data_IF_706045726965
#
_entry.id   IF_706045726965
#
_cell.length_a   1.000
_cell.length_b   1.000
_cell.length_c   1.000
_cell.angle_alpha   90.00
_cell.angle_beta   90.00
_cell.angle_gamma   90.00
#
_symmetry.space_group_name_H-M   'P 1'
#
loop_
_entity.id
_entity.type
_entity.pdbx_description
1 polymer ?
#
# COMPACT_ATOMS: atom_id res chain seq x y z
N UNK A 1 17.44 3.62 -8.87
CA UNK A 1 16.31 3.07 -8.17
C UNK A 1 17.09 1.92 -6.80
N UNK A 2 16.23 1.89 -6.12
CA UNK A 2 16.82 1.00 -5.13
C UNK A 2 16.31 -0.52 -5.69
N UNK A 3 17.24 -1.30 -5.11
CA UNK A 3 16.94 -2.86 -5.76
C UNK A 3 15.89 -3.52 -5.20
N UNK A 4 15.77 -2.89 -3.28
CA UNK A 4 14.61 -3.42 -2.52
C UNK A 4 13.36 -3.38 -3.55
N UNK A 5 12.93 -1.84 -3.86
CA UNK A 5 11.67 -1.77 -4.22
C UNK A 5 11.04 -2.23 -5.00
N UNK A 6 12.20 -2.71 -5.98
CA UNK A 6 11.83 -4.34 -7.25
C UNK A 6 11.52 -5.01 -6.79
N UNK A 7 12.31 -5.39 -5.58
CA UNK A 7 12.18 -6.73 -4.90
C UNK A 7 10.86 -6.71 -4.41
N UNK A 8 10.54 -5.72 -3.03
CA UNK A 8 9.26 -5.59 -2.76
C UNK A 8 7.88 -5.34 -3.50
N UNK A 9 8.20 -5.22 -4.66
CA UNK A 9 7.15 -4.99 -5.82
C UNK A 9 6.92 -6.44 -6.55
N UNK A 10 7.74 -7.03 -6.59
CA UNK A 10 7.28 -8.56 -7.21
C UNK A 10 7.14 -9.17 -5.80
N UNK A 11 7.35 -9.22 -4.76
CA UNK A 11 6.77 -9.99 -3.51
C UNK A 11 5.69 -9.99 -3.31
N UNK A 12 5.25 -8.17 -3.18
CA UNK A 12 3.65 -7.93 -3.23
C UNK A 12 2.70 -8.65 -4.18
N UNK A 13 2.84 -8.34 -5.21
CA UNK A 13 2.55 -9.18 -6.39
C UNK A 13 2.47 -10.83 -6.52
N UNK A 14 3.67 -11.11 -5.88
CA UNK A 14 3.19 -12.41 -5.95
C UNK A 14 2.45 -13.07 -4.88
N UNK A 15 2.43 -12.54 -3.33
CA UNK A 15 1.73 -12.55 -2.23
C UNK A 15 0.64 -12.60 -2.63
N UNK A 16 -0.12 -11.14 -3.60
CA UNK A 16 -1.49 -11.34 -3.89
C UNK A 16 -1.35 -12.31 -4.82
N UNK A 17 -1.01 -13.12 -5.34
CA UNK A 17 -1.33 -14.31 -6.14
C UNK A 17 -1.67 -15.30 -5.30
N UNK A 18 -0.96 -15.35 -4.52
CA UNK A 18 -1.92 -16.33 -3.35
C UNK A 18 -3.64 -16.50 -3.24
N UNK A 19 -4.47 -15.27 -3.81
CA UNK A 19 -5.42 -15.15 -3.71
C UNK A 19 -5.98 -16.31 -4.84
N UNK A 20 -5.44 -16.70 -6.11
CA UNK A 20 -6.14 -17.95 -6.81
C UNK A 20 -6.25 -19.26 -5.86
N UNK A 21 -5.53 -19.16 -5.07
CA UNK A 21 -4.73 -21.03 -4.88
C UNK A 21 -5.17 -21.36 -3.46
N UNK A 22 -5.14 -20.03 -2.77
CA UNK A 22 -6.18 -20.27 -1.34
C UNK A 22 -8.09 -20.18 -1.08
N UNK A 23 -8.43 -20.84 0.00
CA UNK A 23 -10.02 -20.28 -0.15
C UNK A 23 -9.63 -19.40 1.50
N UNK A 24 -9.40 -18.13 1.34
CA UNK A 24 -9.12 -17.19 2.07
C UNK A 24 -10.33 -17.04 3.21
N UNK A 25 -11.33 -17.46 2.97
CA UNK A 25 -12.76 -16.95 4.13
C UNK A 25 -12.58 -17.07 5.03
N UNK A 26 -11.82 -17.95 6.07
CA UNK A 26 -11.66 -17.97 7.59
C UNK A 26 -10.26 -16.76 7.55
N UNK A 27 -9.29 -16.67 6.57
CA UNK A 27 -7.55 -15.91 6.57
C UNK A 27 -7.82 -14.72 5.56
N UNK A 28 -9.04 -14.11 5.22
CA UNK A 28 -9.29 -13.22 4.59
C UNK A 28 -8.96 -11.83 5.28
N UNK A 29 -8.96 -11.22 6.35
CA UNK A 29 -7.93 -10.50 7.24
C UNK A 29 -6.56 -10.66 7.24
N UNK A 30 -6.07 -12.00 7.36
CA UNK A 30 -4.76 -12.23 7.63
C UNK A 30 -3.85 -12.14 6.36
N UNK A 31 -4.44 -12.45 5.51
CA UNK A 31 -4.49 -11.88 3.65
C UNK A 31 -4.35 -10.23 3.90
N UNK A 32 -5.23 -9.65 3.88
CA UNK A 32 -5.16 -8.44 4.36
C UNK A 32 -4.59 -7.34 4.66
N UNK A 33 -4.17 -7.62 5.61
CA UNK A 33 -3.18 -7.48 7.04
C UNK A 33 -1.84 -7.53 6.42
N UNK A 34 -1.54 -9.04 5.51
CA UNK A 34 -0.33 -9.07 5.17
C UNK A 34 -0.24 -8.59 3.89
N UNK A 35 -0.82 -7.65 3.05
CA UNK A 35 -1.17 -7.10 1.68
C UNK A 35 -0.95 -5.57 2.19
N UNK A 36 -1.34 -5.19 3.28
CA UNK A 36 -0.66 -3.71 4.39
C UNK A 36 0.42 -3.73 4.27
N UNK A 37 1.00 -4.73 5.34
CA UNK A 37 1.95 -4.72 5.39
C UNK A 37 3.17 -4.90 4.51
N UNK A 38 3.09 -5.76 3.61
CA UNK A 38 4.03 -5.55 2.11
C UNK A 38 3.82 -4.30 1.37
N UNK A 39 2.64 -3.61 1.14
CA UNK A 39 2.19 -2.04 0.38
C UNK A 39 2.82 -1.36 1.17
N UNK A 40 2.90 -1.03 2.66
CA UNK A 40 3.74 -0.50 3.18
C UNK A 40 5.29 -0.45 3.33
N UNK A 41 5.33 -1.51 3.70
CA UNK A 41 7.10 -2.14 3.06
C UNK A 41 7.28 -1.37 1.92
N UNK A 42 7.24 -1.43 0.80
CA UNK A 42 7.47 -1.41 -0.92
C UNK A 42 6.78 0.64 -1.09
N UNK A 43 6.11 1.11 0.29
CA UNK A 43 6.45 2.00 0.03
C UNK A 43 7.36 2.67 0.95
N UNK A 44 7.18 2.43 1.88
CA UNK A 44 9.16 2.84 2.92
C UNK A 44 10.32 2.59 2.14
N UNK A 45 10.47 1.29 1.25
CA UNK A 45 11.73 1.33 0.47
C UNK A 45 12.12 2.77 -0.60
N UNK A 46 11.00 3.19 -0.83
CA UNK A 46 11.42 4.66 -1.75
C UNK A 46 12.34 5.89 -0.83
N UNK A 47 11.79 5.53 0.84
CA UNK A 47 12.41 6.52 1.29
C UNK A 47 13.50 6.00 2.05
N UNK A 48 13.28 5.32 3.94
CA UNK A 48 14.07 4.42 4.33
C UNK A 48 13.53 3.44 5.30
N UNK A 49 13.98 2.32 4.58
CA UNK A 49 13.78 1.60 5.40
C UNK A 49 14.73 0.65 6.11
N UNK A 50 14.62 0.73 7.32
CA UNK A 50 15.16 0.44 8.79
C UNK A 50 14.17 -0.90 9.34
N UNK A 51 15.12 -1.93 10.58
CA UNK A 51 14.77 -2.70 10.92
C UNK A 51 13.47 -2.47 11.96
N UNK A 52 13.85 -1.33 12.38
CA UNK A 52 12.53 -0.70 13.71
C UNK A 52 11.41 -0.25 12.73
N UNK A 53 11.67 0.42 11.33
CA UNK A 53 10.38 0.54 10.48
C UNK A 53 9.52 -0.49 10.27
N UNK A 54 10.43 -1.85 9.68
CA UNK A 54 9.45 -2.94 9.54
C UNK A 54 9.02 -3.62 10.48
N UNK A 55 9.42 -3.66 11.75
CA UNK A 55 9.19 -4.10 12.99
C UNK A 55 7.97 -3.25 13.41
N UNK A 56 7.69 -2.00 13.06
CA UNK A 56 6.92 -0.95 13.48
C UNK A 56 5.10 -1.39 12.35
N UNK A 57 5.64 -1.74 10.60
CA UNK A 57 4.52 -1.74 10.12
C UNK A 57 4.18 -3.30 10.39
N UNK A 58 4.51 -4.11 10.68
CA UNK A 58 4.21 -5.28 11.15
C UNK A 58 3.04 -5.23 12.54
N UNK A 59 3.85 -4.60 13.47
CA UNK A 59 3.05 -4.40 14.52
C UNK A 59 1.78 -3.78 14.19
N UNK A 60 1.42 -2.24 13.24
CA UNK A 60 0.52 -1.59 12.76
C UNK A 60 -0.61 -2.65 11.64
N UNK A 61 0.16 -3.42 11.34
CA UNK A 61 -0.86 -4.52 10.59
C UNK A 61 -1.26 -5.68 11.47
N UNK A 62 -1.25 -6.49 12.93
CA UNK A 62 -1.42 -7.39 13.25
C UNK A 62 -3.03 -6.69 14.18
N UNK A 63 -3.68 -5.75 14.41
CA UNK A 63 -4.50 -5.46 14.36
C UNK A 63 -5.48 -5.37 13.65
N UNK A 64 -5.05 -5.63 12.05
CA UNK A 64 -6.31 -6.13 11.35
C UNK A 64 -6.19 -7.19 10.58
N UNK A 65 -5.21 -8.05 11.30
CA UNK A 65 -5.36 -9.88 11.12
C UNK A 65 -6.56 -10.08 12.43
N UNK A 66 -6.26 -9.84 13.16
CA UNK A 66 -7.02 -9.71 14.81
C UNK A 66 -8.45 -9.27 14.82
N UNK A 67 -8.70 -8.15 13.60
CA UNK A 67 -10.15 -7.76 13.78
C UNK A 67 -10.94 -8.50 13.51
N UNK A 68 -11.03 -9.76 12.72
CA UNK A 68 -12.18 -11.05 12.75
C UNK A 68 -12.29 -11.66 13.96
N UNK A 69 -11.75 -11.06 15.09
CA UNK A 69 -11.62 -12.16 16.63
C UNK A 69 -12.97 -11.69 17.41
N UNK A 70 -13.24 -10.31 17.51
CA UNK A 70 -14.06 -9.59 17.91
C UNK A 70 -14.73 -8.22 17.40
N UNK A 71 -15.95 -7.69 17.28
CA UNK A 71 -16.65 -6.78 16.61
C UNK A 71 -16.10 -5.17 17.28
N UNK A 72 -15.22 -5.19 18.33
CA UNK A 72 -14.80 -3.84 18.95
C UNK A 72 -13.95 -3.68 17.82
N UNK A 73 -12.85 -5.27 17.26
CA UNK A 73 -11.63 -4.96 16.74
C UNK A 73 -12.06 -3.88 15.33
N UNK A 74 -13.21 -4.11 14.80
CA UNK A 74 -13.42 -3.59 13.53
C UNK A 74 -12.64 -2.29 13.17
N UNK A 75 -13.30 -1.26 14.25
CA UNK A 75 -12.57 -0.23 14.62
C UNK A 75 -10.84 0.50 14.07
N UNK A 76 -10.32 -1.04 14.21
CA UNK A 76 -9.22 -0.72 13.17
C UNK A 76 -9.07 -0.60 11.79
N UNK A 77 -9.83 -1.28 11.31
CA UNK A 77 -10.08 -0.92 10.06
C UNK A 77 -10.44 0.63 9.35
N UNK A 78 -10.95 0.98 10.51
CA UNK A 78 -10.89 3.10 10.32
C UNK A 78 -9.54 3.81 10.84
N UNK A 79 -9.19 2.87 11.82
CA UNK A 79 -8.11 3.50 12.13
C UNK A 79 -6.57 3.12 11.58
N UNK A 80 -6.85 1.53 10.92
CA UNK A 80 -5.29 1.57 10.46
C UNK A 80 -4.82 2.59 9.12
N UNK A 81 -5.16 3.10 8.56
CA UNK A 81 -5.14 4.16 7.78
C UNK A 81 -4.41 5.19 8.00
N UNK A 82 -4.96 5.75 9.60
CA UNK A 82 -4.24 6.58 9.90
C UNK A 82 -2.82 6.41 10.57
N UNK A 83 -2.87 5.20 11.17
CA UNK A 83 -1.44 4.22 12.03
C UNK A 83 -0.30 4.70 10.46
N UNK A 84 -1.24 3.81 9.42
CA UNK A 84 -0.05 3.75 8.22
C UNK A 84 0.63 5.08 7.91
N UNK A 85 -0.31 6.03 7.73
CA UNK A 85 -0.29 7.62 6.97
C UNK A 85 0.67 8.24 8.49
N UNK A 86 0.69 8.36 9.43
CA UNK A 86 2.24 8.99 10.69
C UNK A 86 3.13 7.97 10.52
N UNK A 87 3.13 6.32 10.37
CA UNK A 87 4.35 5.39 10.20
C UNK A 87 4.87 6.11 8.77
N UNK A 88 4.04 6.56 7.50
CA UNK A 88 5.18 6.92 6.22
C UNK A 88 5.73 8.22 6.84
N UNK A 89 4.94 9.61 7.09
CA UNK A 89 4.80 10.78 7.34
C UNK A 89 5.96 10.79 8.39
N UNK A 90 6.17 10.14 9.38
CA UNK A 90 7.57 10.01 10.24
C UNK A 90 8.55 9.69 9.59
N UNK A 91 8.11 8.08 8.50
CA UNK A 91 9.77 8.10 7.87
C UNK A 91 10.19 8.81 6.77
N UNK A 92 8.75 9.93 6.40
CA UNK A 92 9.58 10.87 5.11
C UNK A 92 9.99 12.13 5.63
N UNK A 93 9.74 12.13 6.67
CA UNK A 93 10.68 13.55 7.91
C UNK A 93 11.61 13.09 8.21
N UNK A 94 12.20 11.92 8.27
CA UNK A 94 13.45 11.80 8.53
C UNK A 94 14.74 12.05 7.52
N UNK A 95 14.11 12.42 6.07
CA UNK A 95 14.99 12.94 4.94
C UNK A 95 14.31 14.47 4.36
N UNK A 96 13.09 14.59 4.70
CA UNK A 96 12.61 15.69 3.92
C UNK A 96 12.48 16.79 5.09
N UNK A 97 12.63 16.20 6.24
CA UNK A 97 12.05 17.13 7.43
C UNK A 97 10.44 17.08 7.50
N UNK A 98 9.97 17.38 8.74
CA UNK A 98 8.51 17.24 8.78
C UNK A 98 6.92 17.62 8.10
N UNK A 99 7.68 19.26 7.63
CA UNK A 99 6.52 19.93 6.91
C UNK A 99 6.57 18.69 5.37
N UNK A 100 7.35 18.91 4.97
CA UNK A 100 7.76 18.33 3.73
C UNK A 100 7.59 16.85 3.30
N UNK A 101 7.90 16.06 4.29
CA UNK A 101 7.56 14.61 4.71
C UNK A 101 6.19 14.10 4.57
N UNK A 102 5.51 15.09 4.90
CA UNK A 102 4.47 15.15 5.06
C UNK A 102 3.52 15.53 3.74
N UNK A 103 3.73 16.29 2.98
CA UNK A 103 3.56 17.12 1.33
C UNK A 103 4.10 15.62 0.73
N UNK A 104 5.31 15.37 0.90
CA UNK A 104 5.84 14.09 0.02
C UNK A 104 5.06 12.62 0.12
N UNK A 105 4.65 12.56 1.28
CA UNK A 105 3.61 11.07 1.63
C UNK A 105 1.98 11.66 0.83
N UNK A 106 1.71 12.47 1.39
CA UNK A 106 0.32 12.93 0.58
C UNK A 106 0.26 13.00 -0.45
N UNK A 107 1.03 14.22 -1.09
CA UNK A 107 1.02 14.09 -2.11
C UNK A 107 1.68 13.04 -3.24
N UNK A 108 2.21 12.08 -2.60
CA UNK A 108 2.74 10.79 -3.11
C UNK A 108 1.72 10.02 -3.49
N UNK A 109 0.50 9.60 -2.64
CA UNK A 109 -0.79 9.49 -2.27
C UNK A 109 -2.05 9.89 -3.51
N UNK A 110 -1.91 10.89 -3.20
CA UNK A 110 -2.60 11.87 -4.50
C UNK A 110 -2.72 11.71 -5.92
N UNK A 111 -0.99 11.82 -5.56
CA UNK A 111 -0.52 11.28 -7.60
C UNK A 111 -1.21 10.13 -7.55
N UNK A 112 -1.13 9.20 -6.70
CA UNK A 112 -1.41 7.78 -7.37
C UNK A 112 -2.60 7.28 -7.02
N UNK A 113 -3.86 8.35 -6.57
CA UNK A 113 -5.07 8.19 -6.64
C UNK A 113 -5.56 8.42 -8.11
N UNK A 114 -4.81 9.77 -8.42
CA UNK A 114 -4.89 10.21 -9.63
C UNK A 114 -5.00 9.79 -10.97
N UNK A 115 -3.40 8.76 -10.83
CA UNK A 115 -3.41 7.48 -11.80
C UNK A 115 -4.36 6.74 -11.69
N UNK A 116 -4.71 6.12 -10.64
CA UNK A 116 -5.75 4.89 -10.43
C UNK A 116 -6.75 5.45 -11.24
N UNK A 117 -7.67 6.65 -11.10
CA UNK A 117 -8.73 7.34 -11.65
C UNK A 117 -8.18 7.20 -12.97
N UNK A 118 -6.99 7.91 -13.75
CA UNK A 118 -7.15 7.89 -14.71
C UNK A 118 -7.09 6.10 -15.33
N UNK A 119 -6.12 5.85 -15.07
CA UNK A 119 -6.37 4.00 -15.38
C UNK A 119 -7.58 3.78 -15.65
N UNK A 120 -8.60 4.34 -14.41
CA UNK A 120 -9.96 3.46 -14.29
C UNK A 120 -10.92 4.19 -15.52
N UNK A 121 -10.28 5.18 -16.13
CA UNK A 121 -11.16 6.18 -17.14
C UNK A 121 -10.81 5.23 -18.53
N UNK A 122 -9.60 5.12 -18.94
CA UNK A 122 -8.63 4.38 -19.80
C UNK A 122 -9.32 3.40 -20.11
N UNK A 123 -9.63 2.13 -19.06
CA UNK A 123 -10.28 1.03 -18.93
C UNK A 123 -11.28 0.89 -18.92
N UNK A 124 -12.29 2.09 -18.99
CA UNK A 124 -14.19 1.75 -19.12
C UNK A 124 -14.49 1.69 -17.88
N UNK A 125 -13.77 1.66 -16.97
CA UNK A 125 -14.57 1.73 -15.56
C UNK A 125 -14.45 0.32 -15.11
N UNK A 126 -13.26 -0.38 -15.42
CA UNK A 126 -13.04 -1.44 -14.60
C UNK A 126 -12.01 -1.72 -13.52
N UNK A 127 -11.17 -0.75 -13.32
CA UNK A 127 -10.79 -0.61 -11.62
C UNK A 127 -11.42 -0.23 -10.98
N UNK A 128 -12.26 0.36 -10.99
CA UNK A 128 -13.70 0.64 -9.96
C UNK A 128 -14.33 -0.49 -10.07
N UNK A 129 -14.80 -1.38 -11.08
CA UNK A 129 -15.65 -2.26 -11.06
C UNK A 129 -15.30 -3.29 -10.00
N UNK A 130 -13.52 -3.61 -10.28
CA UNK A 130 -12.88 -4.53 -9.27
C UNK A 130 -12.76 -4.32 -8.56
N UNK A 131 -12.54 -3.22 -7.55
CA UNK A 131 -12.44 -2.40 -6.45
C UNK A 131 -13.66 -3.18 -5.66
N UNK A 132 -15.02 -2.95 -6.44
CA UNK A 132 -16.24 -2.77 -6.25
C UNK A 132 -16.82 -4.37 -5.47
N UNK A 133 -16.49 -5.00 -6.73
CA UNK A 133 -16.27 -6.90 -6.39
C UNK A 133 -14.76 -6.55 -5.49
N UNK A 134 -14.09 -6.26 -5.28
CA UNK A 134 -13.21 -6.21 -3.67
C UNK A 134 -12.81 -8.12 -3.26
N UNK A 135 -12.58 -8.29 -2.61
CA UNK A 135 -11.98 -9.16 -1.85
C UNK A 135 -13.12 -10.95 -1.94
N UNK A 136 -13.78 -10.52 -3.21
CA UNK A 136 -14.47 -11.77 -3.58
C UNK A 136 -14.07 -13.23 -3.86
N UNK A 137 -14.32 -14.17 -3.28
CA UNK A 137 -13.80 -15.46 -3.56
C UNK A 137 -14.21 -16.20 -4.47
N UNK A 138 -15.11 -15.78 -5.56
CA UNK A 138 -15.43 -16.66 -6.92
C UNK A 138 -14.61 -15.44 -8.00
N UNK A 139 -14.44 -14.36 -7.58
CA UNK A 139 -13.50 -13.22 -8.66
C UNK A 139 -12.41 -13.54 -8.31
N UNK A 140 -11.33 -14.40 -8.86
CA UNK A 140 -9.96 -14.74 -7.78
C UNK A 140 -9.21 -14.09 -8.65
N UNK A 141 -9.08 -13.26 -9.50
CA UNK A 141 -8.20 -12.77 -10.39
C UNK A 141 -8.27 -11.02 -10.36
N UNK A 142 -9.59 -10.47 -9.63
CA UNK A 142 -9.20 -9.15 -9.66
C UNK A 142 -8.00 -9.01 -8.47
N UNK A 143 -8.38 -9.42 -7.09
CA UNK A 143 -7.28 -9.08 -6.21
C UNK A 143 -5.65 -8.81 -6.78
N UNK A 144 -5.47 -9.57 -7.78
CA UNK A 144 -3.81 -9.68 -8.10
C UNK A 144 -4.10 -8.74 -9.18
N UNK A 145 -4.77 -8.55 -10.36
CA UNK A 145 -4.52 -7.39 -10.85
C UNK A 145 -4.65 -5.71 -10.35
N UNK A 146 -5.49 -6.20 -9.43
CA UNK A 146 -5.93 -5.01 -8.54
C UNK A 146 -4.70 -4.61 -8.28
N UNK A 147 -3.63 -4.91 -7.04
CA UNK A 147 -2.36 -5.22 -6.42
C UNK A 147 -2.09 -4.81 -7.45
N UNK A 148 -1.12 -5.06 -8.84
CA UNK A 148 -0.59 -5.10 -9.61
C UNK A 148 -0.78 -3.24 -9.71
N UNK A 149 -1.93 -3.32 -10.48
CA UNK A 149 -2.25 -1.88 -10.94
C UNK A 149 -1.95 -0.84 -9.16
N UNK A 150 -2.36 -1.48 -8.19
CA UNK A 150 -2.00 0.07 -6.95
C UNK A 150 -0.45 0.06 -6.81
N UNK A 151 0.02 -1.00 -6.80
CA UNK A 151 1.26 -1.43 -6.98
C UNK A 151 2.25 -0.25 -7.58
N UNK A 152 1.48 -0.61 -8.74
CA UNK A 152 2.36 -0.05 -10.52
C UNK A 152 2.29 1.44 -10.42
N UNK A 153 0.95 1.97 -10.11
CA UNK A 153 0.73 3.15 -9.91
C UNK A 153 1.35 3.87 -8.81
N UNK A 154 1.75 3.43 -8.05
CA UNK A 154 2.06 3.73 -5.95
C UNK A 154 3.87 4.07 -6.68
N UNK A 155 4.20 3.05 -7.20
CA UNK A 155 5.45 3.12 -7.89
C UNK A 155 5.73 4.52 -8.33
N UNK A 156 5.32 4.51 -9.53
CA UNK A 156 5.04 6.00 -10.88
C UNK A 156 5.06 7.01 -9.45
N UNK A 157 4.08 7.36 -8.80
CA UNK A 157 3.59 8.32 -7.93
C UNK A 157 5.17 9.07 -6.77
N UNK A 158 5.76 7.77 -6.33
CA UNK A 158 7.12 7.79 -5.48
C UNK A 158 7.91 8.30 -6.35
N UNK A 159 8.39 8.01 -7.47
CA UNK A 159 9.54 7.70 -8.32
C UNK A 159 9.52 9.87 -8.78
N UNK A 160 8.19 10.18 -9.21
CA UNK A 160 7.56 10.96 -9.60
C UNK A 160 7.75 12.29 -8.42
N UNK A 161 7.95 11.73 -7.14
CA UNK A 161 7.75 12.80 -6.46
C UNK A 161 8.55 12.99 -5.90
N UNK A 162 9.49 11.73 -5.82
CA UNK A 162 11.01 11.94 -5.47
C UNK A 162 11.88 12.94 -6.99
N UNK A 163 11.96 12.74 -7.53
CA UNK A 163 12.31 13.61 -8.62
C UNK A 163 11.80 15.34 -8.41
N UNK A 164 10.22 15.53 -8.16
CA UNK A 164 10.25 16.66 -7.41
C UNK A 164 10.85 17.73 -6.59
N UNK A 165 11.29 16.77 -5.48
CA UNK A 165 11.47 17.10 -4.15
C UNK A 165 12.92 17.24 -4.34
N UNK A 166 13.79 16.32 -5.00
CA UNK A 166 15.00 16.67 -5.39
C UNK A 166 15.80 17.44 -6.35
N UNK A 167 14.63 18.08 -7.20
CA UNK A 167 15.20 19.83 -7.77
C UNK A 167 14.75 20.92 -6.85
N UNK A 168 14.60 20.93 -6.06
CA UNK A 168 14.18 21.81 -5.47
C UNK A 168 15.22 22.72 -4.43
N UNK A 169 16.18 21.49 -3.72
CA UNK A 169 17.21 21.21 -3.36
C UNK A 169 18.71 22.02 -4.32
N UNK A 170 18.43 22.25 -5.35
CA UNK A 170 19.53 22.91 -6.13
C UNK A 170 18.92 23.79 -6.64
#
# INVERSE_FOLDING_TARGET
MSKLSVFLLFVLISYSSLWFFWPWSPLVALFISGLAFLWTLFFLSFLVLTRGLTVAAGLAALPLALAPLAQPLYLWYALSPLVYLVLLVYAASRIYGWLWGFFFVVGSLWLHLALMALLNWLSGGFVMSALHVGFDVYERWNVPLITALDSSTLYASCVVMRKLFRKRER
#
